data_IF_145190427171
#
_entry.id   IF_145190427171
#
_cell.length_a   1.000
_cell.length_b   1.000
_cell.length_c   1.000
_cell.angle_alpha   90.00
_cell.angle_beta   90.00
_cell.angle_gamma   90.00
#
_symmetry.space_group_name_H-M   'P 1'
#
loop_
_entity.id
_entity.type
_entity.pdbx_description
1 polymer ?
#
# COMPACT_ATOMS: atom_id res chain seq x y z
N UNK A 1 -7.00 -13.43 2.57
CA UNK A 1 -6.22 -13.12 3.73
C UNK A 1 -4.29 -13.37 3.09
N UNK A 2 -4.44 -14.33 2.48
CA UNK A 2 -3.51 -15.60 2.72
C UNK A 2 -3.05 -15.41 0.75
N UNK A 3 -3.82 -14.52 0.07
CA UNK A 3 -3.62 -14.15 -1.18
C UNK A 3 -2.71 -13.07 -1.77
N UNK A 4 -2.38 -12.23 -2.92
CA UNK A 4 -1.57 -10.95 -3.25
C UNK A 4 -3.17 -10.39 -2.58
N UNK A 5 -2.60 -8.73 -3.30
CA UNK A 5 -3.52 -7.58 -2.95
C UNK A 5 -4.58 -7.51 -4.02
N UNK A 6 -4.10 -8.07 -5.68
CA UNK A 6 -5.41 -7.91 -6.30
C UNK A 6 -6.38 -8.71 -6.23
N UNK A 7 -5.82 -10.26 -6.02
CA UNK A 7 -6.86 -11.41 -6.10
C UNK A 7 -7.39 -10.83 -4.63
N UNK A 8 -6.87 -10.93 -3.34
CA UNK A 8 -7.81 -10.46 -2.31
C UNK A 8 -8.80 -9.56 -2.21
N UNK A 9 -8.18 -8.50 -2.99
CA UNK A 9 -9.30 -7.18 -3.52
C UNK A 9 -10.70 -7.89 -4.58
N UNK A 10 -10.54 -8.49 -5.09
CA UNK A 10 -11.62 -9.07 -6.51
C UNK A 10 -12.44 -10.05 -5.07
N UNK A 11 -12.10 -10.80 -4.38
CA UNK A 11 -12.97 -11.71 -2.99
C UNK A 11 -13.83 -10.68 -2.13
N UNK A 12 -12.64 -9.43 -1.53
CA UNK A 12 -13.25 -8.63 -0.80
C UNK A 12 -14.50 -7.40 -1.67
N UNK A 13 -14.41 -7.39 -2.69
CA UNK A 13 -15.44 -6.69 -3.71
C UNK A 13 -16.54 -7.38 -3.84
N UNK A 14 -16.62 -8.48 -4.25
CA UNK A 14 -17.53 -9.73 -4.04
C UNK A 14 -18.56 -9.93 -3.11
N UNK A 15 -17.92 -10.04 -1.73
CA UNK A 15 -18.62 -10.34 -0.33
C UNK A 15 -18.74 -8.61 0.30
N UNK A 16 -18.54 -7.87 -0.53
CA UNK A 16 -19.45 -6.08 -0.31
C UNK A 16 -18.60 -6.08 1.15
N UNK A 17 -16.89 -6.05 1.07
CA UNK A 17 -16.37 -5.96 2.30
C UNK A 17 -16.31 -4.63 2.49
N UNK A 18 -16.67 -3.60 3.89
CA UNK A 18 -16.34 -2.32 3.58
C UNK A 18 -14.84 -1.86 4.42
N UNK A 19 -14.42 -2.80 5.26
CA UNK A 19 -13.40 -2.81 6.34
C UNK A 19 -12.92 -4.08 6.63
N UNK A 20 -11.30 -4.25 6.95
CA UNK A 20 -10.52 -5.56 7.18
C UNK A 20 -9.77 -4.58 8.38
N UNK A 21 -10.31 -5.88 9.35
CA UNK A 21 -9.16 -5.40 10.86
C UNK A 21 -8.30 -6.72 10.93
N UNK A 22 -7.27 -6.43 11.61
CA UNK A 22 -5.89 -6.97 11.44
C UNK A 22 -5.21 -6.96 13.38
N UNK A 23 -5.06 -7.77 13.80
CA UNK A 23 -4.09 -7.50 15.16
C UNK A 23 -2.70 -8.01 15.03
N UNK A 24 -1.90 -7.11 15.17
CA UNK A 24 -0.88 -6.94 14.96
C UNK A 24 0.16 -6.51 16.35
N UNK A 25 1.28 -7.63 16.73
CA UNK A 25 1.38 -7.46 18.19
C UNK A 25 3.10 -7.21 18.12
N UNK A 26 3.60 -6.67 16.73
CA UNK A 26 4.97 -6.66 16.38
C UNK A 26 5.74 -5.51 17.29
N UNK A 27 5.09 -4.85 17.98
CA UNK A 27 5.31 -3.08 18.68
C UNK A 27 5.66 -3.54 19.89
N UNK A 28 5.11 -4.06 20.87
CA UNK A 28 4.68 -4.60 22.09
C UNK A 28 5.04 -6.03 22.15
N UNK A 29 4.90 -7.01 21.66
CA UNK A 29 5.14 -8.31 21.51
C UNK A 29 4.49 -9.04 21.69
N UNK A 30 3.37 -9.38 21.74
CA UNK A 30 2.16 -9.46 21.31
C UNK A 30 1.98 -11.27 20.49
N UNK A 31 2.14 -11.90 21.67
CA UNK A 31 1.88 -13.34 20.59
C UNK A 31 0.48 -13.96 20.12
N UNK A 32 -0.36 -13.00 20.75
CA UNK A 32 -1.54 -13.87 19.95
C UNK A 32 -2.00 -13.01 18.54
N UNK A 33 -1.17 -12.53 17.80
CA UNK A 33 -1.26 -11.66 16.94
C UNK A 33 -1.49 -12.63 15.40
N UNK A 34 -2.29 -11.70 14.56
CA UNK A 34 -3.08 -12.56 13.06
C UNK A 34 -1.95 -13.76 12.53
N UNK A 35 -0.50 -12.68 12.46
CA UNK A 35 0.66 -13.89 11.58
C UNK A 35 1.13 -14.85 12.45
N UNK A 36 1.06 -15.03 13.60
CA UNK A 36 1.02 -15.91 14.45
C UNK A 36 -0.10 -17.19 14.09
N UNK A 37 -1.07 -17.04 13.80
CA UNK A 37 -2.76 -17.83 13.16
C UNK A 37 -2.46 -17.59 12.05
N UNK A 38 -1.49 -17.42 10.83
CA UNK A 38 -1.35 -17.00 9.60
C UNK A 38 -1.34 -18.10 9.33
N UNK A 39 -0.66 -19.54 9.59
CA UNK A 39 -0.33 -20.51 8.80
C UNK A 39 -1.67 -21.36 8.63
N UNK A 40 -2.95 -21.04 10.09
CA UNK A 40 -3.66 -21.83 10.46
C UNK A 40 -4.71 -21.45 9.39
N UNK A 41 -4.86 -20.16 8.61
CA UNK A 41 -5.67 -19.85 7.54
C UNK A 41 -5.09 -20.07 6.76
N UNK A 42 -3.98 -20.28 6.45
CA UNK A 42 -3.59 -21.14 5.03
C UNK A 42 -4.02 -22.11 4.63
N UNK A 43 -3.75 -23.33 5.80
CA UNK A 43 -4.37 -24.56 5.92
C UNK A 43 -5.76 -24.41 5.28
N UNK A 44 -6.78 -24.06 6.22
CA UNK A 44 -8.17 -24.12 5.86
C UNK A 44 -8.29 -23.43 4.47
N UNK A 45 -7.66 -22.07 4.24
CA UNK A 45 -8.02 -21.46 2.33
C UNK A 45 -7.46 -23.10 1.06
N UNK A 46 -6.34 -24.19 1.97
CA UNK A 46 -5.62 -25.22 0.98
C UNK A 46 -6.66 -25.77 0.77
N UNK A 47 -7.36 -25.87 2.03
CA UNK A 47 -8.84 -27.44 1.88
C UNK A 47 -9.42 -27.09 0.68
N UNK A 48 -9.90 -26.10 0.93
CA UNK A 48 -10.91 -26.02 -0.27
C UNK A 48 -10.38 -25.18 -1.47
N UNK A 49 -9.05 -24.79 -1.59
CA UNK A 49 -8.55 -24.05 -2.62
C UNK A 49 -7.09 -24.27 -3.13
N UNK A 50 -6.82 -26.20 -3.50
CA UNK A 50 -5.71 -26.03 -3.49
C UNK A 50 -4.68 -25.91 -4.83
N UNK A 51 -5.34 -25.80 -5.36
CA UNK A 51 -4.53 -25.40 -7.29
C UNK A 51 -3.93 -23.41 -6.84
N UNK A 52 -4.93 -22.75 -6.13
CA UNK A 52 -4.15 -21.20 -5.70
C UNK A 52 -3.60 -21.13 -4.27
N UNK A 53 -3.60 -22.00 -3.43
CA UNK A 53 -2.79 -21.34 -2.19
C UNK A 53 -2.58 -23.07 -1.58
N UNK A 54 -0.79 -23.13 -0.99
CA UNK A 54 -0.23 -24.14 -0.94
C UNK A 54 0.78 -23.74 0.44
N UNK A 55 0.37 -24.57 1.47
CA UNK A 55 1.46 -24.05 2.68
C UNK A 55 2.53 -24.11 2.28
N UNK A 56 3.11 -24.90 1.33
CA UNK A 56 4.86 -25.14 1.16
C UNK A 56 5.24 -23.56 0.70
N UNK A 57 4.35 -23.25 -0.16
CA UNK A 57 4.87 -21.58 -0.96
C UNK A 57 5.23 -20.45 0.37
N UNK A 58 4.67 -20.89 1.01
CA UNK A 58 5.26 -19.91 2.29
C UNK A 58 6.48 -20.08 3.05
N UNK A 59 6.76 -20.87 2.96
CA UNK A 59 7.75 -21.57 3.61
C UNK A 59 9.26 -21.43 3.07
N UNK A 60 10.65 -20.74 3.42
CA UNK A 60 11.74 -20.83 2.68
C UNK A 60 12.21 -21.88 2.46
N UNK A 61 13.35 -22.28 1.52
CA UNK A 61 13.73 -23.70 1.03
C UNK A 61 14.19 -24.42 1.70
N UNK A 62 14.27 -24.00 3.19
CA UNK A 62 14.96 -24.99 4.15
C UNK A 62 13.89 -25.25 5.01
N UNK A 63 12.33 -25.16 4.29
CA UNK A 63 11.02 -25.18 5.24
C UNK A 63 10.73 -24.53 6.51
N UNK A 64 11.62 -23.02 6.56
CA UNK A 64 11.50 -21.80 7.87
C UNK A 64 10.46 -20.92 7.28
N UNK A 65 9.53 -20.65 8.44
CA UNK A 65 8.82 -19.45 8.15
C UNK A 65 9.37 -18.15 8.38
N UNK A 66 9.99 -17.53 7.82
CA UNK A 66 10.21 -16.45 8.51
C UNK A 66 9.88 -14.88 7.72
N UNK A 67 9.53 -14.02 8.58
CA UNK A 67 9.01 -12.71 7.56
C UNK A 67 10.37 -11.81 7.65
N UNK A 68 11.66 -12.11 8.26
CA UNK A 68 12.52 -11.41 7.36
C UNK A 68 12.88 -11.13 5.77
N UNK A 69 14.12 -10.62 5.31
CA UNK A 69 14.51 -10.70 3.84
C UNK A 69 15.16 -12.17 3.71
N UNK A 70 14.53 -12.98 4.11
CA UNK A 70 15.11 -14.48 3.66
C UNK A 70 13.62 -15.05 3.72
N UNK A 71 13.04 -14.25 4.33
CA UNK A 71 11.09 -15.25 4.28
C UNK A 71 10.88 -15.42 2.70
N UNK A 72 9.78 -15.93 2.51
CA UNK A 72 9.32 -16.45 0.87
C UNK A 72 8.76 -14.83 0.64
N UNK A 73 9.21 -15.08 -0.99
CA UNK A 73 8.41 -13.75 -1.84
C UNK A 73 6.76 -14.23 -1.53
N UNK A 74 6.20 -15.36 -2.19
CA UNK A 74 4.54 -14.93 -1.31
C UNK A 74 3.90 -14.38 -0.02
N UNK A 75 4.74 -15.06 1.41
CA UNK A 75 4.61 -14.68 2.02
C UNK A 75 4.58 -13.17 1.89
N UNK A 76 6.09 -12.21 1.81
CA UNK A 76 6.46 -11.00 1.99
C UNK A 76 5.56 -10.14 0.84
N UNK A 77 4.60 -10.59 -0.30
CA UNK A 77 3.79 -10.60 -1.13
C UNK A 77 2.32 -10.20 -0.70
N UNK A 78 2.24 -11.40 0.59
CA UNK A 78 0.50 -11.71 0.85
C UNK A 78 -0.25 -10.35 1.32
N UNK A 79 -1.81 -10.60 1.43
CA UNK A 79 -2.04 -9.08 1.65
C UNK A 79 -2.10 -8.87 3.56
N UNK A 80 -1.89 -10.26 3.96
CA UNK A 80 -1.92 -10.25 5.47
C UNK A 80 -0.59 -9.36 5.85
N UNK A 81 0.67 -10.06 5.42
CA UNK A 81 2.02 -9.56 5.55
C UNK A 81 1.97 -7.38 5.27
N UNK A 82 1.54 -7.35 3.62
CA UNK A 82 1.04 -6.06 3.61
C UNK A 82 0.50 -5.16 5.21
N UNK A 83 -0.60 -5.74 5.19
CA UNK A 83 -1.56 -4.97 6.40
C UNK A 83 -0.84 -4.82 7.06
N UNK A 84 -0.51 -5.86 7.88
CA UNK A 84 0.39 -5.93 9.60
C UNK A 84 1.47 -5.34 9.51
N UNK A 85 2.25 -5.08 8.63
CA UNK A 85 3.84 -4.44 8.59
C UNK A 85 3.33 -2.78 7.68
N UNK A 86 2.45 -2.48 6.98
CA UNK A 86 2.40 -1.06 6.44
C UNK A 86 2.93 0.31 7.71
N UNK A 87 3.62 0.64 6.78
CA UNK A 87 4.67 1.96 7.16
C UNK A 87 5.49 1.31 8.53
N UNK A 88 5.54 0.12 9.33
CA UNK A 88 6.52 -0.53 10.21
C UNK A 88 8.16 -0.21 10.19
N UNK A 89 8.11 -0.30 8.28
CA UNK A 89 9.91 -0.32 8.08
C UNK A 89 10.46 1.13 8.82
N UNK A 90 9.62 2.02 8.77
CA UNK A 90 10.25 3.18 9.62
C UNK A 90 10.04 3.59 10.37
N UNK A 91 9.43 2.43 11.62
CA UNK A 91 8.85 2.51 12.58
C UNK A 91 10.48 2.39 13.76
N UNK A 92 10.71 2.97 14.36
CA UNK A 92 12.00 2.84 15.72
C UNK A 92 11.60 3.36 16.58
N UNK A 93 11.40 1.79 17.66
CA UNK A 93 11.11 1.78 18.92
C UNK A 93 12.15 2.10 19.80
N UNK A 94 13.30 1.57 19.82
CA UNK A 94 14.42 2.14 20.52
C UNK A 94 15.56 2.30 19.91
N UNK A 95 16.48 3.54 20.56
CA UNK A 95 17.65 3.88 19.92
C UNK A 95 18.35 2.85 19.45
N UNK A 96 18.71 1.86 20.22
CA UNK A 96 19.79 0.50 19.59
C UNK A 96 19.26 -0.55 18.75
N UNK A 97 17.63 -0.52 18.52
CA UNK A 97 16.85 -1.03 17.79
C UNK A 97 16.78 -0.92 16.40
N UNK A 98 17.44 -1.62 15.15
CA UNK A 98 16.87 -1.10 13.88
C UNK A 98 15.57 -0.84 14.02
N UNK A 99 15.18 0.35 12.52
CA UNK A 99 14.08 0.26 12.17
C UNK A 99 13.77 -0.58 11.61
N UNK A 100 11.72 -0.75 11.78
CA UNK A 100 10.91 -2.19 11.67
C UNK A 100 11.70 -3.68 12.09
N UNK A 101 11.44 -3.71 13.35
CA UNK A 101 12.12 -4.94 14.05
C UNK A 101 10.68 -5.15 14.96
N UNK A 102 10.44 -6.46 14.41
CA UNK A 102 9.32 -7.06 15.25
C UNK A 102 9.95 -7.34 16.27
N UNK A 103 9.26 -7.07 17.15
CA UNK A 103 9.61 -7.69 19.14
C UNK A 103 9.46 -9.16 19.25
N UNK A 104 7.75 -9.48 18.71
CA UNK A 104 7.03 -10.88 18.70
C UNK A 104 8.32 -12.10 18.00
N UNK A 105 8.82 -11.42 17.06
CA UNK A 105 9.71 -12.73 16.24
C UNK A 105 11.40 -12.48 16.43
N UNK A 106 11.68 -10.99 17.06
CA UNK A 106 12.77 -10.63 16.71
C UNK A 106 13.54 -11.10 15.54
N UNK A 107 12.80 -10.33 14.64
CA UNK A 107 13.56 -10.39 13.40
C UNK A 107 13.12 -8.71 12.45
N UNK A 108 14.63 -7.95 12.35
CA UNK A 108 13.94 -6.86 10.84
C UNK A 108 13.29 -7.98 9.91
N UNK A 109 12.21 -6.42 9.77
CA UNK A 109 11.06 -7.05 8.62
C UNK A 109 11.84 -7.30 7.28
N UNK A 110 11.45 -7.95 6.07
CA UNK A 110 12.61 -8.04 5.02
C UNK A 110 11.74 -6.87 4.26
N UNK A 111 10.29 -6.71 3.84
CA UNK A 111 9.92 -5.67 2.87
C UNK A 111 9.52 -4.47 3.86
N UNK A 112 10.59 -3.31 3.58
CA UNK A 112 10.32 -2.20 3.92
C UNK A 112 9.24 -1.00 3.82
N UNK A 113 9.47 -1.04 2.27
CA UNK A 113 8.84 0.05 1.74
C UNK A 113 7.64 -0.33 0.42
N UNK A 114 6.52 -0.58 0.78
CA UNK A 114 5.52 -1.38 0.08
C UNK A 114 4.35 0.10 0.07
N UNK A 115 3.49 0.08 -0.93
CA UNK A 115 2.36 0.83 -0.41
C UNK A 115 1.54 0.00 -0.97
N UNK A 116 0.11 0.67 -0.63
CA UNK A 116 -1.31 -0.31 -0.62
C UNK A 116 -2.29 0.59 -1.57
N UNK A 117 -2.88 -0.44 -2.55
CA UNK A 117 -3.36 0.21 -3.83
C UNK A 117 -4.87 0.21 -3.35
N UNK A 118 -5.55 -1.11 -3.13
CA UNK A 118 -6.73 -1.38 -3.09
C UNK A 118 -7.61 -1.01 -1.73
N UNK A 119 -6.39 -1.14 -0.05
CA UNK A 119 -6.59 -0.47 0.68
C UNK A 119 -5.77 0.93 0.96
N UNK A 120 -6.62 1.25 2.27
CA UNK A 120 -6.29 2.64 2.87
C UNK A 120 -6.40 2.02 4.26
N UNK A 121 -5.36 2.85 5.49
CA UNK A 121 -5.72 2.70 7.03
C UNK A 121 -6.49 3.86 6.84
N UNK A 122 -7.39 3.29 8.04
CA UNK A 122 -8.76 4.09 8.47
C UNK A 122 -8.37 4.26 10.15
N UNK A 123 -7.60 3.24 10.56
CA UNK A 123 -7.34 3.56 12.27
C UNK A 123 -6.10 2.25 12.48
N UNK A 124 -5.30 2.66 13.45
CA UNK A 124 -4.00 2.12 14.49
C UNK A 124 -4.53 2.63 15.42
N UNK A 125 -4.45 1.41 16.17
CA UNK A 125 -3.98 1.88 17.82
C UNK A 125 -2.72 1.95 18.24
N UNK A 126 -2.66 2.96 19.41
CA UNK A 126 -1.76 3.29 20.03
C UNK A 126 -0.33 2.72 19.80
N UNK A 127 -0.64 1.35 20.39
CA UNK A 127 0.26 0.61 20.66
C UNK A 127 0.55 -0.37 19.37
N UNK A 128 -0.47 0.30 17.90
CA UNK A 128 -0.54 -0.64 16.64
C UNK A 128 -1.04 -1.94 16.89
N UNK A 129 -1.37 -2.63 18.12
CA UNK A 129 -1.81 -4.15 18.47
C UNK A 129 -3.20 -4.12 17.67
N UNK A 130 -4.20 -3.22 17.61
CA UNK A 130 -5.22 -3.30 16.28
C UNK A 130 -5.18 -2.24 15.46
N UNK A 131 -5.41 -3.13 13.38
CA UNK A 131 -5.23 -1.64 12.72
C UNK A 131 -6.34 -2.20 12.08
N UNK A 132 -6.81 -1.33 11.28
CA UNK A 132 -8.56 -1.56 10.70
C UNK A 132 -8.01 -0.20 9.34
N UNK A 133 -8.25 -1.52 8.20
CA UNK A 133 -7.97 -0.66 6.58
C UNK A 133 -9.50 -0.83 5.73
N UNK A 134 -9.89 0.12 4.98
CA UNK A 134 -11.19 0.69 4.62
C UNK A 134 -10.06 0.04 3.11
N UNK A 135 -11.47 -0.55 2.65
CA UNK A 135 -11.02 -0.98 0.98
C UNK A 135 -11.95 -0.39 0.34
N UNK A 136 -11.17 0.42 -1.08
CA UNK A 136 -11.27 1.32 -1.52
C UNK A 136 -12.22 0.67 -2.35
N UNK A 137 -13.84 1.55 -2.79
CA UNK A 137 -14.30 0.80 -3.82
C UNK A 137 -14.33 0.90 -5.69
N UNK A 138 -14.82 -0.03 -5.82
CA UNK A 138 -14.49 0.20 -7.59
C UNK A 138 -14.61 1.77 -8.01
N UNK A 139 -15.42 2.19 -8.00
CA UNK A 139 -16.13 3.56 -8.59
C UNK A 139 -14.62 4.78 -8.29
N UNK A 140 -14.29 4.04 -7.06
CA UNK A 140 -12.83 4.92 -6.77
C UNK A 140 -11.55 4.68 -8.01
N UNK A 141 -11.54 3.82 -8.50
CA UNK A 141 -10.42 3.64 -9.40
C UNK A 141 -11.00 4.10 -11.06
N UNK A 142 -12.48 4.85 -11.65
CA UNK A 142 -12.58 4.96 -12.14
C UNK A 142 -11.99 6.48 -13.51
N UNK A 143 -10.84 6.64 -13.00
CA UNK A 143 -10.03 7.96 -12.95
C UNK A 143 -8.26 7.20 -13.06
N UNK A 144 -8.34 6.31 -13.73
CA UNK A 144 -6.68 6.31 -13.91
C UNK A 144 -5.62 6.83 -14.21
N UNK A 145 -4.22 7.18 -13.80
CA UNK A 145 -3.55 7.72 -14.07
C UNK A 145 -2.82 7.73 -15.36
N UNK A 146 -3.02 7.46 -16.42
CA UNK A 146 -2.53 7.50 -17.99
C UNK A 146 -0.85 8.04 -17.65
N UNK A 147 0.04 7.18 -17.69
CA UNK A 147 1.08 7.04 -18.01
C UNK A 147 1.38 8.27 -19.21
N UNK A 148 2.56 8.78 -19.19
CA UNK A 148 2.20 9.84 -20.09
C UNK A 148 2.54 9.52 -21.86
N UNK A 149 3.18 8.41 -21.61
CA UNK A 149 3.56 7.33 -22.92
C UNK A 149 2.33 7.04 -23.73
N UNK A 150 1.13 6.80 -22.80
CA UNK A 150 -0.10 6.30 -23.42
C UNK A 150 -1.35 7.16 -23.40
N UNK A 151 -0.53 9.03 -24.03
CA UNK A 151 -1.44 9.64 -24.15
C UNK A 151 -1.66 9.71 -25.17
N UNK A 152 -2.64 9.94 -25.81
CA UNK A 152 -3.28 10.46 -27.30
C UNK A 152 -2.50 11.79 -27.65
N UNK A 153 -2.80 12.82 -26.35
CA UNK A 153 -2.44 14.30 -26.91
C UNK A 153 -1.42 14.82 -25.94
N UNK A 154 -0.10 14.44 -26.24
CA UNK A 154 1.66 14.76 -25.95
C UNK A 154 1.41 15.97 -25.55
N UNK A 155 1.32 16.15 -23.79
CA UNK A 155 1.27 17.80 -23.80
C UNK A 155 3.16 18.15 -23.73
N UNK A 156 3.20 19.37 -24.20
CA UNK A 156 4.56 20.20 -24.23
C UNK A 156 5.22 20.02 -22.73
N UNK A 157 6.66 19.36 -22.54
CA UNK A 157 6.88 19.61 -21.55
C UNK A 157 6.52 21.15 -20.16
N UNK A 158 5.70 21.17 -19.88
CA UNK A 158 5.28 22.57 -19.29
C UNK A 158 5.86 22.14 -17.93
N UNK A 159 7.02 23.14 -17.29
CA UNK A 159 7.60 23.22 -15.79
C UNK A 159 6.46 24.36 -15.52
N UNK A 160 5.99 24.34 -14.38
CA UNK A 160 5.32 24.90 -13.23
C UNK A 160 6.43 26.67 -13.18
N UNK A 161 5.71 27.20 -13.61
CA UNK A 161 6.42 28.60 -13.02
C UNK A 161 5.67 29.43 -11.21
N UNK A 162 4.76 28.39 -10.92
CA UNK A 162 4.11 28.43 -10.02
C UNK A 162 4.85 28.56 -8.64
N UNK A 163 5.11 29.62 -7.75
CA UNK A 163 5.73 29.46 -6.36
C UNK A 163 4.84 29.68 -5.37
N UNK A 164 4.86 29.82 -3.81
CA UNK A 164 4.12 30.31 -2.60
C UNK A 164 3.30 31.75 -3.17
N UNK A 165 4.71 32.26 -3.60
CA UNK A 165 4.56 33.75 -4.10
C UNK A 165 3.60 33.94 -5.39
N UNK A 166 4.37 33.55 -6.16
CA UNK A 166 3.72 33.56 -7.55
C UNK A 166 2.79 32.06 -7.87
N UNK A 167 1.22 32.68 -7.31
CA UNK A 167 -0.04 31.61 -7.84
C UNK A 167 -0.14 31.33 -9.21
N UNK A 168 0.14 32.63 -10.13
CA UNK A 168 -0.79 32.81 -11.54
C UNK A 168 -0.40 31.76 -12.27
N UNK A 169 -1.06 31.27 -12.81
CA UNK A 169 -1.19 30.22 -14.43
C UNK A 169 -0.32 30.51 -15.50
N UNK A 170 -0.02 29.50 -16.13
CA UNK A 170 0.19 30.42 -18.14
C UNK A 170 -0.74 29.49 -18.91
N UNK A 171 -1.02 30.57 -19.86
CA UNK A 171 -1.93 30.19 -20.77
C UNK A 171 -1.30 30.23 -21.91
N UNK A 172 -1.14 29.70 -23.49
CA UNK A 172 -0.18 29.59 -24.19
C UNK A 172 -1.28 30.63 -25.38
N UNK A 173 -2.04 30.54 -25.36
CA UNK A 173 -2.70 32.09 -26.05
C UNK A 173 -3.37 32.92 -25.25
N UNK A 174 -2.42 33.55 -24.37
CA UNK A 174 -3.25 34.84 -23.64
C UNK A 174 -3.31 36.17 -24.59
N UNK A 175 -3.94 37.20 -24.62
CA UNK A 175 -4.33 38.03 -25.19
C UNK A 175 -3.40 39.17 -24.67
N UNK A 176 -2.78 39.68 -25.39
CA UNK A 176 -1.59 41.06 -24.33
C UNK A 176 -2.78 42.08 -24.24
N UNK A 177 -3.39 42.39 -22.97
CA UNK A 177 -4.16 43.44 -23.06
C UNK A 177 -2.95 44.73 -22.72
N UNK A 178 -3.74 45.39 -23.98
CA UNK A 178 -2.67 46.93 -23.81
C UNK A 178 -4.29 48.02 -23.27
N UNK A 179 -3.81 48.25 -22.36
CA UNK A 179 -4.66 49.49 -21.66
C UNK A 179 -3.96 50.52 -22.20
N UNK A 180 -4.97 51.60 -22.94
CA UNK A 180 -4.64 52.39 -23.64
C UNK A 180 -4.44 52.88 -24.38
N UNK A 181 -4.79 51.61 -25.74
CA UNK A 181 -4.42 52.19 -26.91
C UNK A 181 -5.58 52.43 -27.10
N UNK A 182 -5.76 53.66 -28.45
CA UNK A 182 -6.56 54.31 -28.89
C UNK A 182 -6.78 53.38 -30.28
N UNK A 183 -7.97 52.63 -30.93
CA UNK A 183 -8.21 52.09 -31.97
C UNK A 183 -8.20 52.97 -33.30
N UNK A 184 -6.93 52.35 -34.06
CA UNK A 184 -6.52 53.38 -35.03
C UNK A 184 -7.55 52.32 -36.11
N UNK A 185 -8.15 52.62 -36.10
CA UNK A 185 -9.50 52.65 -37.59
C UNK A 185 -8.53 52.62 -39.02
N UNK A 186 -8.39 51.10 -40.11
CA UNK A 186 -8.42 51.20 -40.77
C UNK A 186 -8.57 49.52 -41.33
#
# INVERSE_FOLDING_TARGET
MSSTEPEAYDIMTALDVDYVLVLFGGVIGYSGDDINKFLWMVRIAEGEYPKEIKESDYFTERGEFRVDAEGSPTLLNCLMYKLSYYKFGDLKLDFRTPAGYDRTRNTVIGNRNFDLTYLEEAYTTEHWLVRIYRVKKPEEFNRPRIPVSERTVKLSNFISKKTSKKKKGSMRNKPTVIRGGKKVNA
#
